data_IF_652661845454
#
_entry.id   IF_652661845454
#
_cell.length_a   1.000
_cell.length_b   1.000
_cell.length_c   1.000
_cell.angle_alpha   90.00
_cell.angle_beta   90.00
_cell.angle_gamma   90.00
#
_symmetry.space_group_name_H-M   'P 1'
#
loop_
_entity.id
_entity.type
_entity.pdbx_description
1 polymer ?
#
# COMPACT_ATOMS: atom_id res chain seq x y z
N UNK A 1 -12.93 -23.82 36.82
CA UNK A 1 -11.79 -23.32 36.73
C UNK A 1 -11.10 -23.71 35.40
N UNK A 2 -10.62 -24.81 35.54
CA UNK A 2 -9.57 -24.94 33.96
C UNK A 2 -10.61 -24.62 33.27
N UNK A 3 -11.56 -25.18 33.46
CA UNK A 3 -12.56 -24.63 31.55
C UNK A 3 -12.32 -23.44 31.14
N UNK A 4 -11.98 -22.41 31.96
CA UNK A 4 -11.98 -21.01 31.53
C UNK A 4 -10.58 -21.07 30.64
N UNK A 5 -9.91 -21.43 31.09
CA UNK A 5 -8.32 -21.61 30.34
C UNK A 5 -8.91 -22.17 29.04
N UNK A 6 -9.04 -23.09 28.86
CA UNK A 6 -9.63 -23.84 27.64
C UNK A 6 -10.08 -23.02 26.59
N UNK A 7 -11.39 -21.97 27.11
CA UNK A 7 -11.88 -21.45 26.28
C UNK A 7 -10.68 -20.39 25.72
N UNK A 8 -9.91 -19.72 26.57
CA UNK A 8 -9.25 -18.99 26.09
C UNK A 8 -8.36 -19.24 25.12
N UNK A 9 -7.56 -20.49 25.10
CA UNK A 9 -6.90 -21.11 24.13
C UNK A 9 -7.92 -21.05 22.75
N UNK A 10 -8.99 -21.73 22.51
CA UNK A 10 -9.61 -22.13 21.62
C UNK A 10 -9.32 -21.15 21.05
N UNK A 11 -9.87 -19.54 21.82
CA UNK A 11 -10.29 -18.16 20.70
C UNK A 11 -9.02 -17.56 20.15
N UNK A 12 -8.00 -17.97 21.04
CA UNK A 12 -6.34 -17.53 20.38
C UNK A 12 -6.28 -18.33 18.89
N UNK A 13 -6.43 -19.68 19.16
CA UNK A 13 -6.13 -20.04 18.21
C UNK A 13 -7.61 -19.76 16.59
N UNK A 14 -8.59 -19.60 17.29
CA UNK A 14 -9.51 -18.88 15.93
C UNK A 14 -8.79 -17.89 15.30
N UNK A 15 -7.92 -17.06 16.37
CA UNK A 15 -7.32 -15.53 15.86
C UNK A 15 -6.13 -15.61 14.84
N UNK A 16 -5.40 -16.83 15.31
CA UNK A 16 -4.41 -17.03 14.02
C UNK A 16 -4.57 -17.51 13.00
N UNK A 17 -5.78 -18.26 13.03
CA UNK A 17 -6.45 -18.67 11.76
C UNK A 17 -6.64 -17.64 10.95
N UNK A 18 -7.70 -16.83 11.17
CA UNK A 18 -7.71 -15.52 10.77
C UNK A 18 -6.79 -14.78 10.32
N UNK A 19 -6.12 -14.76 11.12
CA UNK A 19 -4.44 -13.84 10.64
C UNK A 19 -3.91 -14.61 9.51
N UNK A 20 -3.68 -15.88 9.56
CA UNK A 20 -3.09 -16.88 8.11
C UNK A 20 -3.97 -16.63 7.56
N UNK A 21 -4.95 -16.39 7.06
CA UNK A 21 -5.80 -15.93 5.94
C UNK A 21 -5.76 -14.60 5.30
N UNK A 22 -4.91 -13.27 6.09
CA UNK A 22 -4.73 -12.35 5.70
C UNK A 22 -3.30 -11.94 4.64
N UNK A 23 -2.60 -12.82 4.99
CA UNK A 23 -1.27 -11.93 4.35
C UNK A 23 -1.65 -12.33 2.71
N UNK A 24 -2.76 -12.92 2.21
CA UNK A 24 -2.42 -13.10 0.92
C UNK A 24 -2.77 -12.06 0.21
N UNK A 25 -2.32 -10.72 0.48
CA UNK A 25 -3.05 -9.64 -0.21
C UNK A 25 -1.46 -9.46 -1.06
N UNK A 26 -1.69 -9.15 -2.23
CA UNK A 26 -0.29 -8.49 -2.86
C UNK A 26 0.51 -7.75 -2.22
N UNK A 27 1.61 -7.45 -2.58
CA UNK A 27 2.70 -6.08 -1.45
C UNK A 27 3.12 -5.70 -2.88
N UNK A 28 2.82 -3.87 -2.92
CA UNK A 28 3.15 -3.51 -3.99
C UNK A 28 4.28 -2.25 -3.42
N UNK A 29 5.59 -2.19 -4.23
CA UNK A 29 6.45 -1.46 -4.19
C UNK A 29 6.11 -0.21 -5.26
N UNK A 30 6.52 0.60 -4.02
CA UNK A 30 5.96 2.04 -5.26
C UNK A 30 7.64 2.92 -4.87
N UNK A 31 7.87 3.42 -6.07
CA UNK A 31 9.00 4.48 -6.42
C UNK A 31 8.72 5.49 -5.97
N UNK A 32 8.76 6.78 -4.84
CA UNK A 32 7.96 7.89 -5.32
C UNK A 32 9.35 8.95 -5.24
N UNK A 33 9.34 10.17 -6.31
CA UNK A 33 9.98 11.33 -6.41
C UNK A 33 9.24 12.20 -6.10
N UNK A 34 9.63 12.91 -5.09
CA UNK A 34 9.47 14.30 -4.93
C UNK A 34 9.25 15.20 -5.11
N UNK A 35 8.82 16.42 -4.99
CA UNK A 35 8.84 17.94 -6.01
C UNK A 35 10.38 18.46 -6.16
N UNK A 36 11.14 18.17 -4.81
CA UNK A 36 12.45 18.48 -4.73
C UNK A 36 13.24 17.76 -5.56
N UNK A 37 13.08 16.45 -5.70
CA UNK A 37 13.39 15.91 -6.74
C UNK A 37 14.29 14.32 -5.62
N UNK A 38 13.75 15.00 -4.24
CA UNK A 38 14.26 13.23 -3.77
C UNK A 38 13.36 12.14 -4.13
N UNK A 39 13.68 10.87 -3.59
CA UNK A 39 12.91 9.43 -3.95
C UNK A 39 12.67 9.16 -2.56
N UNK A 40 11.68 8.19 -2.26
CA UNK A 40 11.26 7.47 -1.44
C UNK A 40 10.71 6.25 -2.18
N UNK A 41 11.16 5.10 -1.17
CA UNK A 41 10.74 3.60 -1.64
C UNK A 41 9.33 3.49 -0.44
N UNK A 42 8.31 3.11 -1.14
CA UNK A 42 7.03 3.05 -0.30
C UNK A 42 6.83 1.56 -0.43
N UNK A 43 6.15 0.73 0.55
CA UNK A 43 5.47 -0.42 0.10
C UNK A 43 3.85 -0.77 0.52
N UNK A 44 2.78 -0.93 0.20
CA UNK A 44 1.85 -1.16 0.64
C UNK A 44 1.26 -2.55 0.33
N UNK A 45 0.44 -2.89 1.19
CA UNK A 45 -0.62 -4.08 0.58
C UNK A 45 -1.78 -3.43 -0.39
N UNK A 46 -2.17 -4.47 -1.32
CA UNK A 46 -3.09 -3.60 -2.04
C UNK A 46 -4.23 -3.56 -1.39
N UNK A 47 -4.89 -2.11 -1.84
CA UNK A 47 -5.55 -1.63 -1.64
C UNK A 47 -5.41 -1.05 -0.06
N UNK A 48 -4.44 -1.20 0.24
CA UNK A 48 -3.71 -0.61 1.67
C UNK A 48 -3.01 1.10 2.07
N UNK A 49 -2.35 1.37 2.47
CA UNK A 49 -2.54 2.48 2.47
C UNK A 49 -0.57 3.27 2.72
N UNK A 50 0.51 3.70 2.01
CA UNK A 50 2.11 3.82 2.32
C UNK A 50 2.02 5.49 2.65
N UNK A 51 2.19 6.17 3.98
CA UNK A 51 2.83 7.67 3.67
C UNK A 51 4.14 7.66 3.52
N UNK A 52 3.75 9.10 3.13
CA UNK A 52 5.29 10.17 2.76
C UNK A 52 5.13 11.39 3.69
N UNK A 53 6.14 11.37 4.15
CA UNK A 53 6.33 12.61 4.89
C UNK A 53 7.20 13.74 4.38
N UNK A 54 6.93 14.90 4.06
CA UNK A 54 7.86 15.74 3.58
C UNK A 54 8.44 16.55 4.42
N UNK A 55 9.30 17.09 4.12
CA UNK A 55 10.37 18.05 5.02
C UNK A 55 9.28 18.94 6.11
N UNK A 56 8.55 19.58 5.34
CA UNK A 56 7.70 20.39 6.09
C UNK A 56 6.73 19.97 7.25
N UNK A 57 6.66 18.52 6.91
CA UNK A 57 5.72 18.13 7.78
C UNK A 57 4.46 17.71 6.98
N UNK A 58 4.17 18.09 6.41
CA UNK A 58 2.94 17.26 5.23
C UNK A 58 2.80 16.07 5.29
N UNK A 59 1.80 15.08 5.31
CA UNK A 59 1.98 14.15 5.15
C UNK A 59 0.87 13.80 3.58
N UNK A 60 1.21 12.67 3.17
CA UNK A 60 0.47 12.07 1.73
C UNK A 60 0.16 10.73 1.34
N UNK A 61 -0.58 10.46 1.23
CA UNK A 61 -0.70 8.78 1.70
C UNK A 61 -1.06 7.91 -0.20
N UNK A 62 -0.70 6.92 -0.37
CA UNK A 62 -0.21 6.33 -1.39
C UNK A 62 -1.11 5.05 -1.66
N UNK A 63 -2.00 4.92 -2.20
CA UNK A 63 -2.89 3.42 -2.20
C UNK A 63 -3.16 3.00 -3.77
N UNK A 64 -2.03 1.36 -3.78
CA UNK A 64 -2.13 1.16 -4.77
C UNK A 64 -3.42 0.02 -5.21
N UNK A 65 -3.64 0.17 -6.25
CA UNK A 65 -4.91 -0.84 -6.88
C UNK A 65 -4.09 -1.86 -7.90
N UNK A 66 -4.51 -3.11 -7.49
CA UNK A 66 -3.91 -3.62 -9.02
C UNK A 66 -5.77 -3.80 -9.51
N UNK A 67 -5.53 -3.27 -10.46
CA UNK A 67 -6.50 -3.55 -11.82
C UNK A 67 -7.08 -4.64 -12.73
N UNK A 68 -5.51 -5.80 -12.38
CA UNK A 68 -5.15 -6.97 -13.72
C UNK A 68 -4.93 -8.31 -12.75
N UNK A 69 -5.07 -9.40 -13.29
CA UNK A 69 -5.10 -10.67 -12.44
C UNK A 69 -3.46 -10.94 -12.61
N UNK A 70 -2.64 -11.79 -12.23
CA UNK A 70 -1.14 -12.13 -12.06
C UNK A 70 -1.46 -12.13 -13.34
N UNK A 71 0.22 -11.70 -14.20
CA UNK A 71 1.18 -11.35 -13.12
C UNK A 71 1.20 -9.73 -12.74
N UNK A 72 -0.14 -9.32 -12.94
CA UNK A 72 -0.47 -7.79 -12.23
C UNK A 72 0.72 -6.82 -12.35
N UNK A 73 0.08 -6.27 -13.75
CA UNK A 73 1.00 -5.89 -14.38
C UNK A 73 0.31 -4.03 -14.59
N UNK A 74 -0.63 -4.13 -14.39
CA UNK A 74 -1.76 -3.23 -13.61
C UNK A 74 -1.96 -2.51 -12.82
N UNK A 75 -1.22 -0.96 -12.11
CA UNK A 75 -1.72 -0.41 -10.97
C UNK A 75 -2.25 0.61 -10.91
N UNK A 76 -3.24 1.33 -10.31
CA UNK A 76 -3.42 2.16 -10.08
C UNK A 76 -3.35 2.99 -8.61
N UNK A 77 -2.41 4.21 -8.46
CA UNK A 77 -1.93 4.72 -7.47
C UNK A 77 -2.73 5.52 -7.20
N UNK A 78 -4.03 5.84 -6.10
CA UNK A 78 -4.36 6.64 -5.53
C UNK A 78 -3.83 7.36 -4.32
N UNK A 79 -3.47 8.96 -4.69
CA UNK A 79 -3.02 9.76 -3.75
C UNK A 79 -3.93 10.80 -2.97
N UNK A 80 -3.80 10.58 -1.80
CA UNK A 80 -4.04 11.69 -0.89
C UNK A 80 -3.74 12.69 0.02
N UNK A 81 -4.03 13.40 0.29
CA UNK A 81 -3.29 14.46 1.49
C UNK A 81 -4.19 13.96 2.47
N UNK A 82 -3.08 13.50 3.80
CA UNK A 82 -3.47 12.85 4.66
C UNK A 82 -4.00 14.44 5.60
N UNK A 83 -5.30 13.64 6.58
CA UNK A 83 -6.20 14.81 7.46
C UNK A 83 -5.10 15.36 8.30
N UNK A 84 -5.26 16.55 8.42
CA UNK A 84 -4.91 17.69 9.62
C UNK A 84 -5.68 18.04 10.64
N UNK A 85 -5.59 18.54 11.82
CA UNK A 85 -6.40 19.35 12.23
C UNK A 85 -7.30 20.00 11.80
N UNK A 86 -7.00 20.82 10.74
CA UNK A 86 -7.85 21.97 10.56
C UNK A 86 -8.51 20.67 9.35
N UNK A 87 -7.88 19.84 8.34
CA UNK A 87 -9.06 19.04 7.40
C UNK A 87 -8.87 17.76 7.02
N UNK A 88 -9.83 17.42 6.49
CA UNK A 88 -9.89 16.14 6.43
C UNK A 88 -8.87 15.32 5.72
N UNK A 89 -8.75 14.40 5.06
CA UNK A 89 -8.06 13.32 4.09
C UNK A 89 -9.00 13.63 3.26
N UNK A 90 -7.80 13.99 2.24
CA UNK A 90 -8.26 14.25 0.86
C UNK A 90 -7.84 13.94 -0.20
N UNK A 91 -8.57 13.31 -1.16
CA UNK A 91 -8.39 12.52 -2.27
C UNK A 91 -7.59 13.58 -3.29
N UNK A 92 -6.27 13.42 -4.07
CA UNK A 92 -5.96 14.62 -5.02
C UNK A 92 -5.65 13.98 -6.44
N UNK A 93 -5.81 12.89 -6.38
CA UNK A 93 -6.03 12.11 -8.07
C UNK A 93 -5.07 10.47 -7.70
N UNK A 94 -5.20 10.37 -9.82
CA UNK A 94 -4.78 8.71 -9.57
C UNK A 94 -4.23 8.72 -10.43
N UNK A 95 -2.94 7.81 -10.55
CA UNK A 95 -2.16 7.66 -11.15
C UNK A 95 -2.11 6.01 -12.12
N UNK A 96 -2.39 5.97 -13.48
CA UNK A 96 -2.35 4.77 -13.96
C UNK A 96 -0.67 4.22 -13.98
N UNK A 97 -0.34 3.02 -13.68
CA UNK A 97 1.01 2.67 -14.01
C UNK A 97 0.87 1.32 -14.36
N UNK A 98 2.18 1.26 -14.70
CA UNK A 98 2.57 -0.48 -15.45
C UNK A 98 3.70 -0.83 -14.54
N UNK A 99 3.96 -1.89 -13.72
CA UNK A 99 4.53 -3.09 -13.35
C UNK A 99 5.34 -3.11 -14.13
N UNK A 100 6.82 -1.93 -13.52
CA UNK A 100 7.96 -2.19 -14.53
C UNK A 100 8.27 -0.75 -15.61
N UNK A 101 7.87 -0.81 -15.40
CA UNK A 101 7.26 0.98 -16.65
C UNK A 101 7.90 2.45 -15.90
N UNK A 102 7.89 3.27 -16.59
CA UNK A 102 8.35 4.34 -15.93
C UNK A 102 7.71 4.96 -15.07
N UNK A 103 8.58 6.10 -14.51
CA UNK A 103 7.62 6.79 -13.97
C UNK A 103 6.67 7.87 -14.16
N UNK A 104 5.60 7.82 -13.84
CA UNK A 104 4.27 8.58 -14.21
C UNK A 104 4.17 9.98 -13.21
N UNK A 105 3.82 10.95 -13.87
CA UNK A 105 3.87 12.30 -13.06
C UNK A 105 2.14 11.86 -12.10
N UNK A 106 2.29 12.23 -11.06
CA UNK A 106 0.93 12.18 -10.72
C UNK A 106 -0.15 13.39 -10.98
N UNK A 107 0.51 14.44 -11.95
CA UNK A 107 -0.74 15.67 -12.16
C UNK A 107 -1.16 16.23 -11.06
N UNK A 108 -0.98 15.92 -9.95
CA UNK A 108 -1.51 16.79 -8.58
C UNK A 108 -0.58 17.69 -7.89
N UNK A 109 -0.72 18.80 -6.96
CA UNK A 109 -0.40 19.83 -6.39
C UNK A 109 -0.04 19.73 -4.98
N UNK A 110 0.91 19.04 -4.50
CA UNK A 110 1.72 18.70 -5.13
C UNK A 110 2.21 17.70 -6.19
N UNK A 111 3.19 17.90 -7.34
CA UNK A 111 3.36 16.53 -8.25
C UNK A 111 4.16 15.56 -7.58
N UNK A 112 3.69 14.27 -7.98
CA UNK A 112 4.63 12.99 -7.75
C UNK A 112 5.34 12.81 -8.89
N UNK A 113 6.50 12.38 -8.95
CA UNK A 113 6.26 10.99 -9.94
C UNK A 113 6.13 9.38 -8.89
N UNK A 114 5.78 8.68 -9.85
CA UNK A 114 5.48 7.43 -9.08
C UNK A 114 6.01 6.06 -10.57
N UNK A 115 6.60 5.10 -9.84
CA UNK A 115 6.56 3.94 -10.65
C UNK A 115 6.23 2.51 -9.70
N UNK A 116 6.34 2.07 -10.30
CA UNK A 116 6.36 0.27 -9.60
C UNK A 116 6.81 -0.81 -10.18
N UNK A 117 7.95 -0.63 -9.05
CA UNK A 117 8.96 -1.47 -9.76
C UNK A 117 8.77 -3.16 -9.37
N UNK A 118 7.97 -3.15 -8.96
CA UNK A 118 7.50 -5.07 -8.53
C UNK A 118 6.37 -4.85 -7.71
N UNK A 119 5.92 -6.26 -7.60
CA UNK A 119 4.69 -6.46 -6.77
C UNK A 119 4.92 -7.80 -6.61
N UNK A 120 4.92 -8.00 -4.94
CA UNK A 120 5.23 -9.65 -4.49
C UNK A 120 3.73 -10.08 -4.04
N UNK A 121 3.89 -11.44 -4.40
CA UNK A 121 2.15 -11.69 -3.89
C UNK A 121 2.49 -13.17 -3.36
N UNK A 122 1.40 -14.13 -2.85
CA UNK A 122 0.85 -15.14 -2.09
C UNK A 122 2.00 -16.57 -3.24
N UNK A 123 1.82 -16.25 -4.49
CA UNK A 123 2.31 -17.15 -5.64
C UNK A 123 3.93 -17.57 -5.08
N UNK A 124 5.08 -16.77 -4.67
CA UNK A 124 6.30 -16.77 -4.46
C UNK A 124 6.53 -17.41 -3.50
N UNK A 125 5.38 -17.74 -2.13
CA UNK A 125 5.10 -18.02 -1.23
C UNK A 125 4.81 -19.93 -1.38
N UNK A 126 4.05 -20.12 -2.39
CA UNK A 126 3.63 -21.40 -2.15
C UNK A 126 4.86 -22.43 -3.47
N UNK A 127 5.57 -21.81 -3.69
CA UNK A 127 6.53 -22.53 -4.30
C UNK A 127 7.65 -22.59 -3.21
N UNK A 128 7.65 -22.43 -2.20
CA UNK A 128 8.50 -22.36 -0.98
C UNK A 128 7.84 -24.23 -0.54
#
# INVERSE_FOLDING_TARGET
>A
MTRRSVAFVLVAMMLSAVAAAQPYAPIVTMVVTMPDGRTQELTAAESGLATLTLKDGTEYEFRPTIQDSAPWNRIVVTVFKSATNSAPTTMLGEIELRRGGPAMDSKTSPSFKVSVPGVSGPTSQTES
#
